data_IF_541512271957
#
_entry.id   IF_541512271957
#
_cell.length_a   1.000
_cell.length_b   1.000
_cell.length_c   1.000
_cell.angle_alpha   90.00
_cell.angle_beta   90.00
_cell.angle_gamma   90.00
#
_symmetry.space_group_name_H-M   'P 1'
#
loop_
_entity.id
_entity.type
_entity.pdbx_description
1 polymer ?
#
# COMPACT_ATOMS: atom_id res chain seq x y z
N UNK A 1 -15.53 13.15 -14.17
CA UNK A 1 -15.44 12.08 -13.17
C UNK A 1 -14.34 12.73 -12.34
N UNK A 2 -15.00 13.54 -11.02
CA UNK A 2 -13.80 13.77 -10.24
C UNK A 2 -13.08 13.08 -9.50
N UNK A 3 -11.66 13.59 -10.00
CA UNK A 3 -11.12 12.43 -9.39
C UNK A 3 -11.16 12.70 -7.24
N UNK A 4 -10.79 11.63 -6.81
CA UNK A 4 -10.53 12.35 -5.24
C UNK A 4 -10.17 13.26 -4.97
N UNK A 5 -10.36 13.83 -3.86
CA UNK A 5 -9.40 15.31 -3.61
C UNK A 5 -8.46 14.00 -2.21
N UNK A 6 -7.57 13.88 -2.80
CA UNK A 6 -6.35 13.21 -1.77
C UNK A 6 -4.95 14.04 -2.14
N UNK A 7 -5.20 14.93 -1.13
CA UNK A 7 -4.27 15.58 -0.51
C UNK A 7 -4.11 15.14 1.27
N UNK A 8 -3.98 13.86 0.87
CA UNK A 8 -3.56 13.17 2.58
C UNK A 8 -2.27 12.48 2.33
N UNK A 9 -1.15 12.57 3.66
CA UNK A 9 -0.17 11.88 3.24
C UNK A 9 0.48 10.11 2.86
N UNK A 10 1.37 10.28 1.76
CA UNK A 10 1.64 8.97 1.55
C UNK A 10 2.08 8.25 2.76
N UNK A 11 2.43 6.89 2.94
CA UNK A 11 2.90 5.76 4.01
C UNK A 11 4.11 6.09 3.60
N UNK A 12 4.45 7.10 3.99
CA UNK A 12 6.51 7.18 3.94
C UNK A 12 6.37 6.80 5.12
N UNK A 13 8.24 6.27 4.83
CA UNK A 13 8.77 5.95 5.95
C UNK A 13 8.78 6.25 7.67
N UNK A 14 8.03 7.61 7.40
CA UNK A 14 8.46 8.54 8.71
C UNK A 14 6.68 8.02 8.97
N UNK A 15 5.59 7.84 9.05
CA UNK A 15 4.71 7.17 9.29
C UNK A 15 4.14 5.57 10.06
N UNK A 16 3.64 5.46 10.61
CA UNK A 16 3.57 4.13 11.48
C UNK A 16 3.28 3.40 10.50
N UNK A 17 4.76 2.72 10.24
CA UNK A 17 4.11 1.54 8.79
C UNK A 17 3.55 0.29 9.39
N UNK A 18 2.99 -0.34 8.75
CA UNK A 18 2.55 -1.60 9.31
C UNK A 18 3.42 -2.66 9.31
N UNK A 19 3.02 -3.51 10.61
CA UNK A 19 4.12 -4.69 11.19
C UNK A 19 4.54 -5.50 9.76
N UNK A 20 3.62 -5.91 9.01
CA UNK A 20 3.92 -6.76 7.89
C UNK A 20 4.72 -6.18 7.15
N UNK A 21 4.64 -4.50 6.61
CA UNK A 21 6.09 -3.71 5.95
C UNK A 21 7.09 -3.43 6.57
N UNK A 22 7.19 -3.69 7.55
CA UNK A 22 8.26 -2.54 8.45
C UNK A 22 9.96 -3.80 7.96
N UNK A 23 9.49 -5.06 7.68
CA UNK A 23 10.54 -5.73 7.29
C UNK A 23 11.30 -5.74 5.84
N UNK A 24 9.98 -5.60 4.93
CA UNK A 24 10.24 -4.91 3.86
C UNK A 24 10.85 -3.40 3.65
N UNK A 25 10.63 -2.76 4.64
CA UNK A 25 11.30 -1.56 4.20
C UNK A 25 12.36 -0.91 5.05
N UNK A 26 12.63 -1.77 6.04
CA UNK A 26 14.38 -2.12 6.26
C UNK A 26 15.21 -2.32 5.15
N UNK A 27 14.85 -3.29 4.49
CA UNK A 27 15.39 -4.09 3.24
C UNK A 27 15.50 -3.33 2.67
N UNK A 28 14.25 -2.26 1.89
CA UNK A 28 14.73 -1.83 0.76
C UNK A 28 15.26 -0.23 1.25
N UNK A 29 15.20 0.02 2.03
CA UNK A 29 15.89 1.64 3.03
C UNK A 29 17.38 0.81 2.95
N UNK A 30 17.94 -0.02 3.97
CA UNK A 30 19.20 -0.10 4.70
C UNK A 30 19.79 -1.54 4.36
N UNK A 31 18.85 -2.05 3.43
CA UNK A 31 20.11 -3.40 2.82
C UNK A 31 19.70 -4.13 4.11
N UNK A 32 18.72 -4.15 5.24
CA UNK A 32 18.95 -4.55 6.49
C UNK A 32 18.25 -6.15 6.32
N UNK A 33 18.81 -7.20 6.85
CA UNK A 33 18.07 -8.50 6.09
C UNK A 33 18.53 -9.82 8.15
N UNK A 34 16.84 -10.15 8.24
CA UNK A 34 17.46 -11.36 9.40
C UNK A 34 18.80 -11.76 9.03
N UNK A 35 19.18 -12.84 9.79
CA UNK A 35 19.94 -13.62 10.27
C UNK A 35 20.08 -14.82 10.06
N UNK A 36 18.79 -15.42 9.93
CA UNK A 36 18.28 -16.24 10.05
C UNK A 36 18.15 -16.29 8.19
N UNK A 37 18.86 -17.33 7.31
CA UNK A 37 18.71 -17.96 6.17
C UNK A 37 17.46 -18.02 5.51
N UNK A 38 16.59 -18.40 6.31
CA UNK A 38 14.86 -18.61 5.74
C UNK A 38 14.49 -17.57 5.97
N UNK A 39 14.40 -16.87 7.10
CA UNK A 39 13.35 -15.42 7.37
C UNK A 39 14.14 -14.10 5.91
N UNK A 40 15.70 -14.69 5.77
CA UNK A 40 16.16 -13.79 4.92
C UNK A 40 15.64 -14.18 3.65
N UNK A 41 15.50 -15.10 3.40
CA UNK A 41 15.15 -15.39 1.91
C UNK A 41 13.56 -15.07 1.78
N UNK A 42 12.86 -15.20 3.08
CA UNK A 42 11.48 -14.57 3.12
C UNK A 42 10.71 -13.23 2.94
N UNK A 43 12.14 -12.23 3.65
CA UNK A 43 11.92 -11.01 3.22
C UNK A 43 12.24 -10.37 1.71
N UNK A 44 12.92 -11.25 1.03
CA UNK A 44 13.85 -10.95 0.05
C UNK A 44 12.60 -11.57 -1.19
N UNK A 45 12.46 -12.35 -0.97
CA UNK A 45 11.14 -12.88 -2.09
C UNK A 45 9.78 -11.80 -2.06
N UNK A 46 9.09 -11.50 -0.81
CA UNK A 46 8.55 -10.57 -0.54
C UNK A 46 8.57 -8.70 -0.97
N UNK A 47 10.22 -8.89 -1.19
CA UNK A 47 10.30 -7.09 -1.85
C UNK A 47 9.97 -7.29 -2.74
N UNK A 48 10.41 -8.37 -3.69
CA UNK A 48 10.42 -8.57 -4.98
C UNK A 48 9.33 -7.67 -5.83
N UNK A 49 8.00 -7.33 -4.85
CA UNK A 49 6.72 -7.17 -5.07
C UNK A 49 6.62 -5.55 -4.73
N UNK A 50 7.88 -4.94 -3.82
CA UNK A 50 7.79 -3.72 -3.44
C UNK A 50 8.57 -2.84 -4.42
N UNK A 51 8.45 -1.30 -3.96
CA UNK A 51 9.79 -0.35 -4.03
C UNK A 51 9.08 0.42 -3.38
N UNK A 52 10.69 1.47 -2.82
CA UNK A 52 10.80 2.84 -2.32
C UNK A 52 10.73 3.70 -3.41
N UNK A 53 9.99 4.77 -3.50
CA UNK A 53 10.05 5.81 -4.20
C UNK A 53 9.89 7.31 -3.50
N UNK A 54 10.65 8.24 -3.65
CA UNK A 54 10.37 9.70 -2.68
C UNK A 54 10.14 9.40 -0.90
N UNK A 55 10.93 7.98 -0.51
CA UNK A 55 10.07 7.59 1.00
C UNK A 55 8.81 7.22 1.25
N UNK A 56 7.87 6.83 -0.03
CA UNK A 56 6.82 6.03 -0.17
C UNK A 56 6.97 4.64 -0.49
N UNK A 57 5.91 4.21 -0.29
CA UNK A 57 5.93 2.33 -0.19
C UNK A 57 4.69 2.55 -1.40
N UNK A 58 5.24 1.75 -2.40
CA UNK A 58 4.42 1.01 -3.68
C UNK A 58 4.63 -0.63 -3.80
N UNK A 59 3.82 -0.73 -3.92
CA UNK A 59 3.63 -2.11 -4.13
C UNK A 59 3.45 -2.66 -5.83
N UNK A 60 4.31 -3.39 -6.41
CA UNK A 60 4.45 -3.63 -7.74
C UNK A 60 3.62 -4.91 -8.21
N UNK A 61 2.29 -3.98 -9.08
CA UNK A 61 1.58 -4.32 -9.74
C UNK A 61 1.63 -5.45 -11.33
N UNK A 62 1.16 -6.12 -11.72
CA UNK A 62 1.63 -7.30 -12.63
C UNK A 62 1.33 -6.87 -14.26
N UNK A 63 0.65 -5.29 -13.92
CA UNK A 63 0.36 -4.71 -15.24
C UNK A 63 0.88 -3.26 -15.24
N UNK A 64 1.56 -2.63 -14.40
CA UNK A 64 2.28 -1.91 -14.05
C UNK A 64 1.62 -0.58 -13.47
N UNK A 65 0.65 -0.25 -12.84
CA UNK A 65 0.47 0.82 -11.98
C UNK A 65 1.19 0.30 -10.81
N UNK A 66 1.70 1.05 -9.69
CA UNK A 66 2.34 0.91 -8.80
C UNK A 66 1.23 1.41 -8.42
N UNK A 67 0.64 0.69 -7.19
CA UNK A 67 -0.01 0.91 -6.11
C UNK A 67 0.52 1.32 -4.45
N UNK A 68 0.38 2.53 -4.46
CA UNK A 68 0.69 3.17 -2.90
C UNK A 68 0.12 2.52 -1.68
N UNK A 69 0.93 2.33 -1.03
CA UNK A 69 0.42 1.27 0.21
C UNK A 69 0.29 2.18 1.12
N UNK A 70 -0.89 2.16 2.00
CA UNK A 70 -1.34 3.54 2.71
C UNK A 70 -1.44 2.89 3.90
N UNK A 71 -1.23 3.28 5.51
CA UNK A 71 -1.50 3.17 6.50
C UNK A 71 -3.04 2.59 6.61
N UNK A 72 -3.64 1.84 8.12
CA UNK A 72 -4.60 1.68 9.02
C UNK A 72 -5.18 2.85 8.40
N UNK A 73 -5.27 3.98 9.13
CA UNK A 73 -6.29 4.48 8.88
C UNK A 73 -6.37 5.59 7.84
N UNK A 74 -5.63 5.45 6.53
CA UNK A 74 -5.83 6.31 5.50
C UNK A 74 -6.66 5.06 4.52
N UNK A 75 -6.12 3.45 4.98
CA UNK A 75 -7.35 2.85 4.72
C UNK A 75 -8.91 2.47 4.63
N UNK A 76 -9.28 3.15 6.31
CA UNK A 76 -10.30 3.31 6.45
C UNK A 76 -10.77 4.67 5.61
N UNK A 77 -9.96 5.57 5.82
CA UNK A 77 -10.90 7.00 5.13
C UNK A 77 -10.76 6.54 3.53
N UNK A 78 -9.94 6.30 3.16
CA UNK A 78 -10.25 6.03 1.77
C UNK A 78 -11.00 4.57 1.54
N UNK A 79 -12.06 3.95 2.37
CA UNK A 79 -13.19 2.99 1.61
C UNK A 79 -13.79 4.10 2.33
N UNK A 80 -14.04 4.92 3.41
CA UNK A 80 -15.35 5.38 3.90
C UNK A 80 -15.66 6.62 2.54
N UNK A 81 -14.88 6.90 1.88
CA UNK A 81 -14.83 7.82 0.34
C UNK A 81 -15.38 7.03 -0.65
N UNK A 82 -14.82 5.87 -0.33
CA UNK A 82 -14.90 5.12 -1.34
C UNK A 82 -16.28 4.42 -1.55
N UNK A 83 -16.64 4.14 -0.38
CA UNK A 83 -18.14 3.66 -0.19
C UNK A 83 -18.97 4.67 -0.11
N UNK A 84 -19.28 5.81 0.54
CA UNK A 84 -19.69 7.50 0.78
C UNK A 84 -19.61 7.81 -0.93
N UNK A 85 -19.15 7.88 -1.88
CA UNK A 85 -19.17 8.78 -2.61
C UNK A 85 -20.29 8.68 -4.03
N UNK A 86 -20.29 9.69 -4.92
CA UNK A 86 -20.73 10.21 -5.81
C UNK A 86 -22.02 8.68 -6.37
N UNK A 87 -23.24 8.59 -6.00
CA UNK A 87 -24.34 7.48 -5.89
C UNK A 87 -23.74 6.33 -5.19
N UNK A 88 -24.04 6.58 -3.88
CA UNK A 88 -23.79 5.18 -2.88
C UNK A 88 -24.67 4.04 -3.29
N UNK A 89 -23.45 3.33 -4.04
CA UNK A 89 -23.75 2.10 -4.55
C UNK A 89 -23.38 1.26 -3.19
N UNK A 90 -24.56 0.03 -2.81
CA UNK A 90 -23.82 -0.68 -1.83
C UNK A 90 -23.57 -1.57 -2.86
N UNK A 91 -22.07 -1.55 -2.75
CA UNK A 91 -20.86 -2.38 -3.07
C UNK A 91 -20.19 -3.34 -2.31
N UNK A 92 -20.16 -4.15 -2.46
CA UNK A 92 -19.94 -5.94 -1.30
C UNK A 92 -18.10 -5.51 -1.77
N UNK A 93 -17.73 -5.97 -0.38
CA UNK A 93 -16.55 -6.14 0.18
C UNK A 93 -15.41 -5.92 -1.03
N UNK A 94 -15.95 -7.24 -1.83
CA UNK A 94 -14.61 -7.52 -2.92
C UNK A 94 -14.55 -6.36 -4.28
N UNK A 95 -15.87 -5.44 -4.71
CA UNK A 95 -16.02 -4.79 -5.18
C UNK A 95 -15.29 -3.01 -5.21
N UNK A 96 -15.55 -3.12 -3.33
CA UNK A 96 -14.79 -1.93 -2.86
C UNK A 96 -13.50 -2.10 -3.01
N UNK A 97 -12.76 -3.00 -2.40
CA UNK A 97 -11.31 -3.51 -2.58
C UNK A 97 -10.64 -3.18 -4.06
N UNK A 98 -11.38 -3.64 -5.06
CA UNK A 98 -11.09 -3.68 -6.60
C UNK A 98 -11.17 -2.21 -6.84
N UNK A 99 -12.13 -1.74 -6.51
CA UNK A 99 -12.51 0.50 -6.93
C UNK A 99 -10.86 0.67 -6.30
N UNK A 100 -10.47 0.61 -4.84
CA UNK A 100 -9.58 0.67 -4.36
C UNK A 100 -8.26 0.64 -4.81
N UNK A 101 -7.65 -0.51 -5.38
CA UNK A 101 -7.08 -1.25 -6.18
C UNK A 101 -6.77 -0.02 -7.83
N UNK A 102 -8.30 -0.02 -7.72
CA UNK A 102 -8.14 0.66 -9.82
C UNK A 102 -7.78 2.45 -9.35
N UNK A 103 -8.13 3.26 -8.02
CA UNK A 103 -7.61 4.00 -7.79
C UNK A 103 -6.29 4.36 -7.31
N UNK A 104 -5.75 3.25 -7.70
CA UNK A 104 -3.99 3.29 -6.74
C UNK A 104 -3.77 3.00 -5.64
N UNK A 105 -4.47 2.24 -4.93
CA UNK A 105 -3.85 2.27 -3.55
C UNK A 105 -4.09 0.27 -2.74
N UNK A 106 -3.28 0.34 -2.41
CA UNK A 106 -3.00 -1.59 -1.75
C UNK A 106 -2.74 -1.10 -0.28
#
# INVERSE_FOLDING_TARGET
MEVPTIGAEALEINAEIPGWAEEIVRYLEASKLPKDKGEERKVRNRAIWFTLVNVVLYKRGYSNPFLRCVSQEEALYILIEVHEGVCGNHFGERSLAVKVMRVGYY
#
